data_IF_959527750904
#
_entry.id   IF_959527750904
#
_cell.length_a   1.000
_cell.length_b   1.000
_cell.length_c   1.000
_cell.angle_alpha   90.00
_cell.angle_beta   90.00
_cell.angle_gamma   90.00
#
_symmetry.space_group_name_H-M   'P 1'
#
loop_
_entity.id
_entity.type
_entity.pdbx_description
1 polymer ?
#
# COMPACT_ATOMS: atom_id res chain seq x y z
N UNK A 1 42.66 -4.91 26.42
CA UNK A 1 42.24 -5.27 25.11
C UNK A 1 40.44 -4.65 24.66
N UNK A 2 40.62 -3.64 24.35
CA UNK A 2 38.98 -3.39 23.88
C UNK A 2 38.77 -3.80 22.53
N UNK A 3 37.59 -4.80 22.63
CA UNK A 3 36.77 -4.98 21.27
C UNK A 3 35.58 -4.47 21.00
N UNK A 4 36.25 -3.80 19.95
CA UNK A 4 35.01 -3.01 19.50
C UNK A 4 33.87 -3.63 19.04
N UNK A 5 32.86 -3.46 19.48
CA UNK A 5 31.48 -4.71 19.40
C UNK A 5 31.13 -3.93 17.97
N UNK A 6 30.84 -4.67 16.99
CA UNK A 6 29.79 -4.25 15.52
C UNK A 6 28.88 -3.41 15.71
N UNK A 7 28.81 -2.06 15.39
CA UNK A 7 27.53 -1.08 15.63
C UNK A 7 26.50 -1.70 14.47
N UNK A 8 25.54 -1.56 14.78
CA UNK A 8 24.39 -2.14 14.23
C UNK A 8 24.29 -1.89 12.89
N UNK A 9 24.45 -3.49 12.19
CA UNK A 9 24.35 -3.58 10.95
C UNK A 9 23.12 -3.27 10.31
N UNK A 10 22.72 -1.73 9.73
CA UNK A 10 21.41 -1.49 9.35
C UNK A 10 21.10 -2.39 8.18
N UNK A 11 20.12 -3.24 8.58
CA UNK A 11 19.58 -4.08 7.25
C UNK A 11 19.37 -3.56 6.09
N UNK A 12 20.17 -3.69 5.06
CA UNK A 12 20.24 -3.19 3.90
C UNK A 12 18.93 -3.83 2.97
N UNK A 13 17.75 -2.61 2.84
CA UNK A 13 16.52 -3.38 1.75
C UNK A 13 17.19 -4.24 0.95
N UNK A 14 16.54 -5.79 0.98
CA UNK A 14 16.26 -6.32 -0.13
C UNK A 14 16.61 -5.73 -1.24
N UNK A 15 17.02 -5.49 -2.64
CA UNK A 15 16.55 -5.39 -3.76
C UNK A 15 15.13 -6.02 -3.94
N UNK A 16 13.99 -5.19 -3.95
CA UNK A 16 12.66 -5.20 -4.08
C UNK A 16 11.59 -5.47 -3.00
N UNK A 17 12.55 -4.99 -2.42
CA UNK A 17 11.43 -4.62 -0.73
C UNK A 17 10.65 -2.64 -0.85
N UNK A 18 9.89 -2.67 -0.95
CA UNK A 18 8.72 -1.68 -0.76
C UNK A 18 9.11 -1.06 0.54
N UNK A 19 9.64 -0.19 0.63
CA UNK A 19 9.37 0.93 2.18
C UNK A 19 8.59 1.36 1.80
N UNK A 20 7.51 1.91 2.35
CA UNK A 20 5.99 2.46 2.41
C UNK A 20 6.32 3.08 3.39
N UNK A 21 6.69 4.39 3.42
CA UNK A 21 7.11 5.48 4.20
C UNK A 21 5.67 5.88 4.59
N UNK A 22 5.67 6.27 5.88
CA UNK A 22 4.50 6.17 6.45
C UNK A 22 4.60 7.66 7.45
N UNK A 23 5.64 8.15 7.36
CA UNK A 23 6.04 9.53 7.77
C UNK A 23 5.35 10.48 7.69
N UNK A 24 4.52 10.31 6.24
CA UNK A 24 3.54 11.38 5.61
C UNK A 24 2.32 11.08 6.49
N UNK A 25 1.51 11.87 7.10
CA UNK A 25 0.30 11.75 7.67
C UNK A 25 -0.55 11.91 6.42
N UNK A 26 -1.22 10.72 6.04
CA UNK A 26 -2.36 10.77 4.91
C UNK A 26 -3.43 12.35 5.09
N UNK A 27 -3.11 13.22 4.15
CA UNK A 27 -4.47 14.54 3.95
C UNK A 27 -5.65 14.15 4.23
N UNK A 28 -6.03 14.81 5.10
CA UNK A 28 -7.74 14.35 5.94
C UNK A 28 -8.31 14.74 4.20
N UNK A 29 -9.00 13.27 4.13
CA UNK A 29 -9.79 12.96 3.01
C UNK A 29 -11.15 14.07 3.16
N UNK A 30 -11.72 14.77 2.13
CA UNK A 30 -12.29 15.99 2.39
C UNK A 30 -13.90 15.22 2.50
N UNK A 31 -14.73 15.28 3.61
CA UNK A 31 -15.91 14.69 3.95
C UNK A 31 -16.99 14.29 2.99
N UNK A 32 -17.09 15.61 1.27
CA UNK A 32 -17.54 14.63 0.35
C UNK A 32 -16.95 13.72 -0.19
N UNK A 33 -15.42 13.54 -0.15
CA UNK A 33 -14.56 12.45 -0.93
C UNK A 33 -14.74 11.07 -0.16
N UNK A 34 -15.00 11.17 1.18
CA UNK A 34 -15.31 9.94 2.19
C UNK A 34 -16.61 9.62 1.67
N UNK A 35 -17.74 10.16 1.65
CA UNK A 35 -18.76 9.67 1.10
C UNK A 35 -19.56 8.97 -0.05
N UNK A 36 -18.56 9.58 -1.50
CA UNK A 36 -18.35 8.64 -2.30
C UNK A 36 -17.25 7.27 -2.29
N UNK A 37 -16.46 7.51 -1.33
CA UNK A 37 -15.97 6.14 -1.36
C UNK A 37 -16.42 5.56 -0.92
N UNK A 38 -17.63 5.63 0.58
CA UNK A 38 -18.38 4.17 1.42
C UNK A 38 -19.47 4.22 0.24
N UNK A 39 -20.18 4.92 -0.61
CA UNK A 39 -21.00 4.70 -1.63
C UNK A 39 -20.43 3.66 -2.42
N UNK A 40 -19.59 3.84 -3.04
CA UNK A 40 -18.83 3.24 -4.01
C UNK A 40 -18.28 1.68 -3.59
N UNK A 41 -17.91 2.06 -2.07
CA UNK A 41 -17.97 0.29 -1.50
C UNK A 41 -18.92 -0.41 -1.36
N UNK A 42 -20.01 0.14 -1.08
CA UNK A 42 -21.16 -0.42 -0.41
C UNK A 42 -22.20 -0.87 -2.23
N UNK A 43 -21.35 -0.15 -3.22
CA UNK A 43 -21.85 -0.73 -4.53
C UNK A 43 -20.67 -2.28 -4.88
N UNK A 44 -19.57 -1.76 -4.60
CA UNK A 44 -18.75 -2.96 -5.03
C UNK A 44 -19.07 -4.40 -4.19
N UNK A 45 -18.90 -4.37 -3.16
CA UNK A 45 -19.27 -5.11 -1.77
C UNK A 45 -21.11 -5.82 -2.64
N UNK A 46 -21.88 -5.13 -2.95
CA UNK A 46 -23.12 -5.34 -3.66
C UNK A 46 -23.27 -6.12 -5.11
N UNK A 47 -22.33 -5.46 -5.59
CA UNK A 47 -21.74 -5.79 -7.34
C UNK A 47 -20.27 -6.25 -7.13
N UNK A 48 -19.71 -7.14 -6.98
CA UNK A 48 -18.39 -7.34 -7.62
C UNK A 48 -17.83 -7.55 -7.95
N UNK A 49 -16.97 -6.62 -8.74
CA UNK A 49 -16.12 -6.86 -10.12
C UNK A 49 -15.77 -8.39 -10.75
N UNK A 50 -16.53 -8.86 -11.58
CA UNK A 50 -15.80 -10.07 -12.39
C UNK A 50 -14.81 -10.30 -12.69
N UNK A 51 -13.73 -11.69 -12.39
CA UNK A 51 -12.53 -11.75 -11.83
C UNK A 51 -11.83 -11.65 -13.59
N UNK A 52 -12.47 -11.86 -14.67
CA UNK A 52 -12.19 -11.56 -16.03
C UNK A 52 -12.11 -10.16 -16.58
N UNK A 53 -12.32 -8.94 -15.48
CA UNK A 53 -12.28 -7.74 -15.82
C UNK A 53 -11.23 -7.65 -15.21
N UNK A 54 -10.54 -8.01 -14.01
CA UNK A 54 -10.08 -7.93 -13.21
C UNK A 54 -8.16 -8.07 -13.80
N UNK A 55 -8.49 -9.79 -14.00
CA UNK A 55 -7.22 -9.79 -15.21
C UNK A 55 -6.89 -9.26 -16.42
N UNK A 56 -7.70 -8.33 -16.79
CA UNK A 56 -7.14 -7.72 -17.89
C UNK A 56 -5.80 -7.15 -17.85
N UNK A 57 -5.66 -5.84 -16.65
CA UNK A 57 -4.80 -5.38 -16.37
C UNK A 57 -3.59 -6.13 -15.75
N UNK A 58 -3.75 -7.73 -15.57
CA UNK A 58 -1.84 -8.01 -15.55
C UNK A 58 -1.66 -8.56 -16.11
N UNK A 59 -2.42 -8.91 -17.90
CA UNK A 59 -1.46 -9.44 -19.16
C UNK A 59 -1.02 -8.80 -19.85
N UNK A 60 -0.72 -7.04 -19.47
CA UNK A 60 0.10 -6.35 -20.01
C UNK A 60 1.10 -6.39 -19.71
N UNK A 61 1.70 -7.57 -18.89
CA UNK A 61 3.07 -7.40 -18.26
C UNK A 61 3.93 -8.89 -18.14
#
# INVERSE_FOLDING_TARGET
MKTLQPKDVKKVPKYGAIIIDKSLNDLPIPAAAQRKNDEARAFLEKHPIPEHILNRVRSDK
#
